data_IF_873296667804
#
_entry.id   IF_873296667804
#
_cell.length_a   1.000
_cell.length_b   1.000
_cell.length_c   1.000
_cell.angle_alpha   90.00
_cell.angle_beta   90.00
_cell.angle_gamma   90.00
#
_symmetry.space_group_name_H-M   'P 1'
#
loop_
_entity.id
_entity.type
_entity.pdbx_description
1 polymer ?
#
# COMPACT_ATOMS: atom_id res chain seq x y z
N UNK A 1 33.61 -11.44 -24.24
CA UNK A 1 32.74 -12.54 -24.52
C UNK A 1 31.69 -11.90 -25.02
N UNK A 2 30.80 -12.40 -25.95
CA UNK A 2 28.95 -12.34 -25.91
C UNK A 2 28.24 -13.34 -25.56
N UNK A 3 27.19 -12.72 -24.51
CA UNK A 3 25.88 -12.95 -23.66
C UNK A 3 25.60 -14.17 -23.65
N UNK A 4 25.36 -14.84 -25.04
CA UNK A 4 25.15 -15.90 -25.50
C UNK A 4 26.15 -16.84 -25.33
N UNK A 5 27.47 -17.05 -24.95
CA UNK A 5 28.33 -17.65 -25.05
C UNK A 5 28.44 -17.73 -23.90
N UNK A 6 28.73 -16.69 -22.49
CA UNK A 6 28.32 -16.56 -21.41
C UNK A 6 27.52 -17.70 -21.23
N UNK A 7 26.06 -17.49 -21.51
CA UNK A 7 25.00 -18.40 -20.87
C UNK A 7 25.35 -19.69 -21.58
N UNK A 8 25.92 -20.39 -22.61
CA UNK A 8 26.52 -21.51 -23.11
C UNK A 8 27.23 -22.05 -21.30
N UNK A 9 28.28 -21.56 -21.32
CA UNK A 9 29.22 -21.37 -20.76
C UNK A 9 29.19 -21.89 -19.01
N UNK A 10 28.05 -20.87 -18.67
CA UNK A 10 27.09 -21.34 -17.35
C UNK A 10 26.55 -22.19 -17.63
N UNK A 11 25.84 -22.07 -18.66
CA UNK A 11 24.82 -24.03 -18.30
C UNK A 11 25.60 -25.01 -18.32
N UNK A 12 26.65 -24.93 -18.67
CA UNK A 12 27.48 -26.12 -18.87
C UNK A 12 28.54 -25.91 -17.40
N UNK A 13 28.88 -25.36 -16.53
CA UNK A 13 29.77 -25.06 -15.38
C UNK A 13 28.26 -25.68 -14.45
N UNK A 14 27.43 -25.26 -14.13
CA UNK A 14 25.97 -25.65 -13.88
C UNK A 14 25.84 -26.92 -13.99
N UNK A 15 25.52 -27.40 -14.94
CA UNK A 15 25.38 -29.16 -15.08
C UNK A 15 23.85 -28.74 -15.65
N UNK A 16 23.77 -30.06 -15.02
CA UNK A 16 21.91 -30.62 -14.76
C UNK A 16 20.99 -29.91 -13.79
N UNK A 17 20.15 -29.19 -14.26
CA UNK A 17 19.32 -28.47 -13.87
C UNK A 17 18.05 -27.96 -14.08
N UNK A 18 17.03 -27.91 -13.35
CA UNK A 18 15.40 -28.10 -13.39
C UNK A 18 14.76 -26.17 -13.63
N UNK A 19 15.98 -25.88 -13.22
CA UNK A 19 15.56 -24.18 -13.62
C UNK A 19 15.49 -23.90 -15.27
N UNK A 20 14.36 -23.37 -15.69
CA UNK A 20 13.87 -22.87 -17.23
C UNK A 20 15.12 -22.11 -18.11
N UNK A 21 15.25 -22.65 -19.11
CA UNK A 21 16.11 -21.53 -20.05
C UNK A 21 16.20 -20.15 -19.66
N UNK A 22 14.24 -19.71 -19.88
CA UNK A 22 14.31 -17.75 -19.42
C UNK A 22 15.03 -17.56 -18.14
N UNK A 23 14.61 -18.86 -17.05
CA UNK A 23 15.71 -18.29 -15.58
C UNK A 23 17.12 -17.87 -16.22
N UNK A 24 17.54 -18.59 -16.89
CA UNK A 24 18.93 -18.73 -16.67
C UNK A 24 19.17 -17.36 -17.76
N UNK A 25 18.70 -17.04 -18.59
CA UNK A 25 18.75 -15.94 -19.62
C UNK A 25 18.48 -14.80 -19.30
N UNK A 26 17.73 -14.66 -18.38
CA UNK A 26 17.33 -13.27 -17.47
C UNK A 26 18.70 -13.10 -16.31
N UNK A 27 19.23 -14.16 -15.70
CA UNK A 27 20.11 -14.27 -14.54
C UNK A 27 21.36 -13.73 -15.34
N UNK A 28 21.70 -14.40 -16.85
CA UNK A 28 22.92 -13.68 -17.30
C UNK A 28 22.60 -12.28 -17.31
N UNK A 29 21.94 -11.90 -18.23
CA UNK A 29 21.16 -10.67 -18.67
C UNK A 29 21.80 -10.12 -17.29
N UNK A 30 21.58 -9.87 -16.22
CA UNK A 30 21.37 -9.22 -15.20
C UNK A 30 23.01 -9.24 -14.39
N UNK A 31 23.55 -10.03 -14.83
CA UNK A 31 24.84 -10.75 -13.92
C UNK A 31 26.37 -10.69 -15.22
N UNK A 32 25.96 -9.91 -16.33
CA UNK A 32 26.95 -9.67 -17.18
C UNK A 32 28.58 -9.53 -16.65
N UNK A 33 29.50 -9.59 -16.72
CA UNK A 33 31.04 -8.87 -16.59
C UNK A 33 30.80 -7.23 -16.92
N UNK A 34 31.59 -6.73 -15.69
CA UNK A 34 31.92 -5.09 -16.65
C UNK A 34 32.10 -5.05 -17.88
N UNK A 35 31.87 -3.91 -18.89
CA UNK A 35 31.90 -3.99 -20.15
C UNK A 35 33.86 -3.68 -20.44
N UNK A 36 33.72 -4.62 -21.70
CA UNK A 36 35.19 -4.90 -21.54
C UNK A 36 36.05 -6.05 -21.30
N UNK A 37 35.23 -6.46 -19.64
CA UNK A 37 36.06 -7.43 -18.88
C UNK A 37 35.65 -8.81 -19.49
N UNK A 38 36.63 -9.92 -19.53
CA UNK A 38 35.94 -11.78 -19.44
C UNK A 38 35.89 -11.99 -18.87
N UNK A 39 35.01 -12.55 -18.38
CA UNK A 39 34.65 -13.54 -17.31
C UNK A 39 36.14 -14.43 -16.34
N UNK A 40 35.79 -14.14 -15.22
CA UNK A 40 36.80 -15.00 -14.90
C UNK A 40 36.55 -15.98 -13.82
N UNK A 41 37.90 -16.90 -13.28
CA UNK A 41 37.39 -18.60 -12.54
C UNK A 41 36.49 -17.88 -11.34
N UNK A 42 36.90 -16.53 -11.06
CA UNK A 42 35.64 -15.90 -9.62
C UNK A 42 34.46 -15.50 -9.98
N UNK A 43 34.30 -15.23 -10.84
CA UNK A 43 33.21 -15.23 -11.73
C UNK A 43 32.23 -16.28 -12.05
N UNK A 44 32.49 -16.99 -12.53
CA UNK A 44 32.71 -18.75 -12.88
C UNK A 44 31.81 -19.27 -11.66
N UNK A 45 32.96 -19.21 -10.62
CA UNK A 45 32.25 -20.17 -9.46
C UNK A 45 31.37 -19.65 -8.91
N UNK A 46 31.47 -18.24 -8.29
CA UNK A 46 30.64 -17.36 -7.62
C UNK A 46 29.27 -17.89 -8.55
N UNK A 47 28.98 -17.36 -9.77
CA UNK A 47 27.70 -17.66 -10.59
C UNK A 47 27.26 -18.63 -10.58
N UNK A 48 27.87 -19.84 -10.77
CA UNK A 48 27.36 -21.38 -11.19
C UNK A 48 27.27 -22.04 -9.73
N UNK A 49 27.99 -21.78 -8.51
CA UNK A 49 28.10 -22.11 -7.16
C UNK A 49 26.54 -21.39 -6.70
N UNK A 50 25.92 -20.67 -6.94
CA UNK A 50 25.00 -19.67 -6.55
C UNK A 50 23.84 -20.43 -6.92
N UNK A 51 23.61 -20.88 -8.37
CA UNK A 51 22.61 -21.71 -9.32
C UNK A 51 22.25 -22.77 -9.08
N UNK A 52 23.65 -23.54 -8.70
CA UNK A 52 23.53 -25.04 -8.16
C UNK A 52 23.00 -25.12 -6.67
N UNK A 53 23.43 -23.86 -6.27
CA UNK A 53 22.21 -24.03 -4.72
C UNK A 53 20.91 -23.52 -4.62
N UNK A 54 21.01 -22.91 -5.13
CA UNK A 54 19.44 -22.35 -5.69
C UNK A 54 18.46 -23.38 -6.33
N UNK A 55 19.09 -24.47 -7.28
CA UNK A 55 18.58 -25.97 -7.91
C UNK A 55 19.06 -26.90 -6.54
N UNK A 56 19.55 -27.06 -5.95
CA UNK A 56 19.62 -27.71 -4.87
C UNK A 56 18.60 -27.95 -4.39
N UNK A 57 18.10 -26.41 -3.73
CA UNK A 57 17.18 -26.06 -2.20
C UNK A 57 15.53 -26.65 -3.35
N UNK A 58 15.70 -25.68 -4.46
CA UNK A 58 14.17 -25.79 -5.12
C UNK A 58 14.24 -27.34 -5.41
N UNK A 59 14.55 -27.68 -5.61
CA UNK A 59 14.63 -29.63 -5.72
C UNK A 59 14.33 -30.71 -4.73
N UNK A 60 14.94 -29.92 -3.31
CA UNK A 60 14.26 -30.43 -2.33
C UNK A 60 13.18 -29.67 -1.47
N UNK A 61 12.80 -28.74 -1.66
CA UNK A 61 11.42 -27.90 -1.61
C UNK A 61 10.22 -28.67 -2.26
N UNK A 62 10.50 -28.83 -3.90
CA UNK A 62 9.91 -29.66 -4.27
C UNK A 62 9.77 -30.97 -3.89
N UNK A 63 10.93 -31.83 -3.43
CA UNK A 63 10.37 -33.36 -2.87
C UNK A 63 9.86 -33.19 -1.73
N UNK A 64 9.88 -32.32 -0.69
CA UNK A 64 9.62 -31.88 0.39
C UNK A 64 7.72 -31.77 0.44
N UNK A 65 7.52 -30.84 -0.83
CA UNK A 65 6.15 -30.59 -0.79
C UNK A 65 5.67 -31.86 -2.07
N UNK A 66 6.23 -32.54 -2.36
CA UNK A 66 5.60 -34.34 -3.22
C UNK A 66 5.94 -35.11 -1.80
N UNK A 67 6.63 -35.20 -1.11
CA UNK A 67 6.75 -36.31 0.24
C UNK A 67 5.57 -36.35 0.66
N UNK A 68 5.09 -35.07 0.95
CA UNK A 68 3.80 -35.15 1.91
C UNK A 68 2.86 -35.62 1.56
N UNK A 69 2.08 -35.20 0.41
CA UNK A 69 1.56 -36.41 0.14
C UNK A 69 1.21 -37.98 -0.16
N UNK A 70 2.79 -37.87 -0.88
CA UNK A 70 3.12 -39.58 -0.23
C UNK A 70 3.28 -40.31 0.29
N UNK A 71 3.82 -40.01 1.76
CA UNK A 71 3.61 -40.25 2.96
C UNK A 71 1.72 -40.80 3.03
N UNK A 72 0.97 -39.82 2.83
CA UNK A 72 -0.60 -39.51 3.32
C UNK A 72 -1.23 -41.09 1.95
N UNK A 73 -0.41 -40.89 1.11
CA UNK A 73 -0.79 -41.91 0.02
C UNK A 73 -0.66 -43.11 0.01
N UNK A 74 0.13 -43.93 1.38
CA UNK A 74 0.82 -45.58 1.31
C UNK A 74 -0.33 -46.33 1.00
N UNK A 75 -0.28 -47.05 0.05
CA UNK A 75 -1.15 -48.06 0.08
C UNK A 75 -0.90 -48.68 1.40
N UNK A 76 -2.30 -49.07 2.20
CA UNK A 76 -2.54 -50.02 3.34
C UNK A 76 -1.89 -51.40 2.61
N UNK A 77 -1.53 -51.98 3.37
CA UNK A 77 -0.70 -53.32 3.14
C UNK A 77 -1.51 -54.80 2.46
N UNK A 78 -2.68 -54.25 2.78
CA UNK A 78 -4.25 -55.18 2.82
C UNK A 78 -4.71 -54.96 1.46
N UNK A 79 -4.23 -55.48 0.36
CA UNK A 79 -4.99 -55.31 -0.88
C UNK A 79 -6.71 -55.78 -0.68
N UNK A 80 -7.84 -55.36 -0.58
CA UNK A 80 -8.99 -55.33 -1.18
C UNK A 80 -9.10 -55.51 -2.15
N UNK A 81 -9.55 -56.92 -3.13
CA UNK A 81 -10.02 -56.90 -4.50
C UNK A 81 -10.87 -56.12 -4.81
N UNK A 82 -11.24 -54.87 -4.97
CA UNK A 82 -11.84 -53.94 -5.95
C UNK A 82 -12.28 -52.84 -5.29
N UNK A 83 -11.83 -52.27 -5.84
CA UNK A 83 -12.69 -50.40 -6.23
C UNK A 83 -13.10 -50.39 -6.97
N UNK A 84 -14.67 -50.04 -7.22
CA UNK A 84 -15.77 -49.26 -8.41
C UNK A 84 -14.41 -47.99 -8.31
N UNK A 85 -15.20 -47.20 -9.25
CA UNK A 85 -14.52 -45.76 -9.36
C UNK A 85 -15.34 -45.02 -8.64
N UNK A 86 -14.45 -44.82 -7.40
CA UNK A 86 -15.74 -43.55 -6.63
C UNK A 86 -15.49 -42.33 -7.09
N UNK A 87 -16.30 -41.14 -7.42
CA UNK A 87 -16.53 -40.24 -8.17
C UNK A 87 -15.10 -39.08 -7.48
N UNK A 88 -14.75 -38.46 -8.00
CA UNK A 88 -14.11 -37.30 -7.83
C UNK A 88 -13.99 -36.21 -6.61
N UNK A 89 -13.92 -36.87 -5.35
CA UNK A 89 -13.59 -35.98 -4.43
C UNK A 89 -12.72 -34.70 -4.53
N UNK A 90 -12.59 -33.24 -4.46
CA UNK A 90 -11.78 -32.20 -4.62
C UNK A 90 -10.71 -32.22 -4.00
N UNK A 91 -9.72 -32.54 -3.74
CA UNK A 91 -8.80 -32.74 -2.72
C UNK A 91 -8.60 -31.68 -2.01
N UNK A 92 -9.15 -31.80 -0.51
CA UNK A 92 -9.38 -30.41 0.29
C UNK A 92 -7.76 -29.79 0.09
N UNK A 93 -6.54 -30.33 0.07
CA UNK A 93 -5.64 -29.28 0.77
C UNK A 93 -5.24 -28.96 -0.91
N UNK A 94 -5.67 -29.23 -2.31
CA UNK A 94 -5.79 -28.07 -3.27
C UNK A 94 -6.87 -27.15 -3.30
N UNK A 95 -7.65 -27.11 -2.66
CA UNK A 95 -8.77 -26.56 -2.14
C UNK A 95 -8.03 -25.23 -1.22
N UNK A 96 -7.73 -25.67 -0.25
CA UNK A 96 -6.68 -24.93 0.88
C UNK A 96 -5.82 -23.88 0.41
N UNK A 97 -5.02 -24.51 -0.72
CA UNK A 97 -3.77 -24.00 -1.15
C UNK A 97 -4.39 -22.73 -2.21
N UNK A 98 -6.05 -23.14 -2.86
CA UNK A 98 -6.06 -22.03 -3.66
C UNK A 98 -6.67 -20.87 -2.77
N UNK A 99 -7.25 -21.38 -1.47
CA UNK A 99 -8.11 -20.20 -0.30
C UNK A 99 -6.88 -19.46 -0.33
N UNK A 100 -6.03 -19.49 0.08
CA UNK A 100 -4.37 -19.04 0.46
C UNK A 100 -4.13 -18.21 -0.58
N UNK A 101 -3.91 -18.51 -2.01
CA UNK A 101 -3.41 -17.59 -3.07
C UNK A 101 -4.40 -16.34 -3.41
N UNK A 102 -5.72 -17.12 -3.12
CA UNK A 102 -6.61 -15.94 -3.15
C UNK A 102 -6.22 -14.79 -2.33
N UNK A 103 -6.30 -15.26 -1.09
CA UNK A 103 -6.15 -14.58 0.25
C UNK A 103 -5.03 -13.34 0.16
N UNK A 104 -3.73 -13.93 -0.46
CA UNK A 104 -2.64 -13.52 -0.86
C UNK A 104 -2.78 -12.51 -1.87
N UNK A 105 -3.12 -12.74 -2.59
CA UNK A 105 -3.62 -11.95 -3.74
C UNK A 105 -4.63 -10.17 -3.08
N UNK A 106 -5.97 -11.05 -2.39
CA UNK A 106 -6.37 -9.79 -2.41
C UNK A 106 -5.66 -8.99 -1.10
N UNK A 107 -4.86 -9.44 -0.01
CA UNK A 107 -4.06 -8.18 0.82
C UNK A 107 -3.15 -7.66 0.34
N UNK A 108 -2.32 -8.07 -1.14
CA UNK A 108 -1.33 -7.16 -2.11
C UNK A 108 -2.24 -6.43 -2.51
N UNK A 109 -3.20 -6.59 -3.27
CA UNK A 109 -4.39 -5.43 -3.78
C UNK A 109 -4.82 -4.44 -2.82
N UNK A 110 -5.20 -4.79 -1.56
CA UNK A 110 -5.66 -4.22 -0.35
C UNK A 110 -4.55 -3.15 -0.22
N UNK A 111 -3.15 -3.70 0.19
CA UNK A 111 -2.06 -2.91 0.38
C UNK A 111 -1.47 -2.11 -0.65
N UNK A 112 -1.19 -2.19 -1.80
CA UNK A 112 -1.16 -1.40 -3.22
C UNK A 112 -2.40 0.09 -3.10
N UNK A 113 -3.64 -0.26 -2.86
CA UNK A 113 -4.69 0.32 -2.28
C UNK A 113 -4.57 0.90 -1.61
N UNK A 114 -4.10 0.85 -0.48
CA UNK A 114 -3.56 1.79 1.06
C UNK A 114 -2.03 2.36 0.82
N UNK A 115 -1.41 2.16 -0.10
CA UNK A 115 -0.53 2.57 -0.13
C UNK A 115 -1.04 4.06 -1.49
N UNK A 116 -1.72 3.94 -2.33
CA UNK A 116 -2.33 5.08 -2.99
C UNK A 116 -3.02 6.15 -2.67
N UNK A 117 -3.55 5.45 -1.66
CA UNK A 117 -4.65 6.51 -0.53
C UNK A 117 -4.06 6.79 0.35
N UNK A 118 -2.78 6.45 0.67
CA UNK A 118 -1.87 7.24 1.93
C UNK A 118 -1.35 8.48 1.32
N UNK A 119 -0.77 7.93 -0.19
CA UNK A 119 0.18 8.61 -1.30
C UNK A 119 -0.82 10.22 -1.39
N UNK A 120 -2.16 9.95 -1.74
CA UNK A 120 -2.73 11.13 -1.85
C UNK A 120 -3.52 11.61 -0.72
N UNK A 121 -3.40 11.27 0.59
CA UNK A 121 -3.63 11.75 1.62
C UNK A 121 -2.61 12.79 2.07
N UNK A 122 -0.95 12.10 1.61
CA UNK A 122 -0.08 13.15 2.39
C UNK A 122 0.26 14.37 1.61
N UNK A 123 -0.16 14.13 0.39
CA UNK A 123 -0.38 15.52 -0.91
C UNK A 123 -1.27 16.22 -0.25
N UNK A 124 -2.54 16.00 0.21
CA UNK A 124 -3.47 16.79 0.90
C UNK A 124 -2.90 17.73 1.61
N UNK A 125 -2.47 16.93 2.21
CA UNK A 125 -2.09 17.00 4.00
C UNK A 125 -0.93 18.45 3.50
N UNK A 126 -0.25 18.18 2.92
CA UNK A 126 0.72 19.11 2.00
C UNK A 126 0.11 20.50 1.73
N UNK A 127 -0.72 20.57 0.85
CA UNK A 127 -1.60 21.91 0.61
C UNK A 127 -1.73 22.99 1.46
N UNK A 128 -1.94 22.24 3.19
CA UNK A 128 -1.64 22.96 3.93
C UNK A 128 -1.44 24.64 4.10
N UNK A 129 -0.46 24.41 3.07
CA UNK A 129 0.82 25.43 3.54
C UNK A 129 0.33 26.49 2.25
N UNK A 130 0.14 25.89 1.36
CA UNK A 130 -0.50 26.25 -0.07
C UNK A 130 -1.94 27.10 0.28
N UNK A 131 -2.86 26.79 0.40
CA UNK A 131 -4.34 26.83 1.40
C UNK A 131 -4.16 28.16 2.91
N UNK A 132 -2.79 28.08 3.50
CA UNK A 132 -2.59 28.92 4.20
C UNK A 132 -3.96 28.67 5.81
N UNK A 133 -4.27 27.44 5.97
CA UNK A 133 -4.89 26.60 6.47
C UNK A 133 -4.64 26.83 8.23
N UNK A 134 -5.85 27.47 9.07
CA UNK A 134 -5.93 28.57 10.39
C UNK A 134 -5.37 27.56 11.36
N UNK A 135 -5.91 26.00 10.75
CA UNK A 135 -5.74 25.20 11.80
C UNK A 135 -4.74 23.59 11.06
N UNK A 136 -3.66 23.65 11.12
CA UNK A 136 -2.84 22.66 10.61
C UNK A 136 -3.50 21.03 10.92
N UNK A 137 -3.42 21.11 12.41
CA UNK A 137 -4.01 19.97 12.90
C UNK A 137 -5.46 19.66 12.79
N UNK A 138 -6.15 20.02 12.62
CA UNK A 138 -7.57 20.05 12.21
C UNK A 138 -7.92 19.51 10.96
N UNK A 139 -6.73 20.46 9.96
CA UNK A 139 -6.47 19.58 8.74
C UNK A 139 -6.22 17.93 8.34
N UNK A 140 -4.85 18.03 9.22
CA UNK A 140 -4.47 16.71 9.12
C UNK A 140 -5.23 15.68 9.81
N UNK A 141 -6.29 15.95 10.85
CA UNK A 141 -7.04 15.04 10.92
C UNK A 141 -8.12 15.21 10.14
N UNK A 142 -8.70 15.75 9.50
CA UNK A 142 -9.64 15.63 8.87
C UNK A 142 -9.24 15.05 6.89
N UNK A 143 -8.23 15.11 6.75
CA UNK A 143 -8.00 14.66 5.30
C UNK A 143 -7.63 12.92 5.88
N UNK A 144 -6.95 13.03 7.01
CA UNK A 144 -6.60 11.56 7.97
C UNK A 144 -8.96 10.65 7.57
N UNK A 145 -9.45 11.40 8.21
CA UNK A 145 -10.71 11.01 8.64
C UNK A 145 -11.81 11.13 7.25
N UNK A 146 -11.26 10.99 5.89
CA UNK A 146 -11.75 10.65 4.72
C UNK A 146 -11.60 9.88 4.21
N UNK A 147 -13.17 9.40 4.17
CA UNK A 147 -13.28 7.82 3.04
C UNK A 147 -12.63 8.08 1.59
N UNK A 148 -11.63 6.96 1.23
CA UNK A 148 -11.02 7.68 0.11
C UNK A 148 -11.85 6.33 -1.06
N UNK A 149 -12.62 6.66 -2.14
CA UNK A 149 -12.77 5.69 -2.66
C UNK A 149 -12.11 5.08 -3.56
N UNK A 150 -12.66 4.23 -4.16
CA UNK A 150 -11.50 3.51 -5.48
C UNK A 150 -11.17 4.00 -6.39
N UNK A 151 -10.15 4.55 -7.15
CA UNK A 151 -10.07 5.37 -8.07
C UNK A 151 -9.82 6.65 -7.91
N UNK A 152 -10.17 7.58 -6.87
CA UNK A 152 -10.44 9.23 -6.87
C UNK A 152 -9.55 9.54 -6.81
N UNK A 153 -9.02 11.00 -7.15
CA UNK A 153 -8.19 11.79 -7.47
C UNK A 153 -7.68 12.55 -6.58
N UNK A 154 -6.43 13.34 -6.38
CA UNK A 154 -6.37 14.28 -5.58
C UNK A 154 -6.90 15.55 -5.54
N UNK A 155 -7.65 16.02 -6.72
CA UNK A 155 -8.79 17.16 -6.87
C UNK A 155 -9.76 16.79 -5.68
N UNK A 156 -10.06 15.64 -6.03
CA UNK A 156 -11.58 14.89 -5.23
C UNK A 156 -11.56 15.34 -3.71
N UNK A 157 -10.21 14.44 -3.56
CA UNK A 157 -10.05 14.59 -2.37
C UNK A 157 -9.35 15.83 -1.20
N UNK A 158 -8.86 16.40 -2.25
CA UNK A 158 -8.67 17.78 -1.36
C UNK A 158 -9.97 18.65 -1.49
N UNK A 159 -10.77 18.74 -2.38
CA UNK A 159 -12.79 19.05 -2.07
C UNK A 159 -13.07 18.38 -0.87
N UNK A 160 -13.44 17.57 -0.82
CA UNK A 160 -13.73 16.53 0.10
C UNK A 160 -13.43 17.09 1.65
N UNK A 161 -11.97 17.84 1.68
CA UNK A 161 -11.26 17.66 2.78
C UNK A 161 -11.39 19.08 3.42
N UNK A 162 -11.13 20.40 2.43
CA UNK A 162 -11.94 21.99 2.41
C UNK A 162 -13.33 21.48 3.01
N UNK A 163 -14.38 21.32 2.33
CA UNK A 163 -15.78 21.24 2.96
C UNK A 163 -15.62 20.36 4.37
N UNK A 164 -15.04 19.54 4.39
CA UNK A 164 -15.20 18.71 5.59
C UNK A 164 -14.51 19.52 6.81
N UNK A 165 -13.41 19.88 6.93
CA UNK A 165 -12.61 21.19 7.25
C UNK A 165 -13.45 22.28 7.83
N UNK A 166 -13.67 23.19 6.97
CA UNK A 166 -14.74 24.14 7.01
C UNK A 166 -15.60 23.92 8.32
N UNK A 167 -16.40 22.56 8.09
CA UNK A 167 -17.67 22.44 8.81
C UNK A 167 -16.93 22.14 10.00
N UNK A 168 -15.74 20.80 10.42
CA UNK A 168 -15.30 20.79 11.69
C UNK A 168 -14.71 22.45 12.22
N UNK A 169 -14.09 23.25 11.58
CA UNK A 169 -13.31 24.71 11.82
C UNK A 169 -14.70 25.58 12.13
N UNK A 170 -15.91 25.34 11.79
CA UNK A 170 -17.18 26.16 12.12
C UNK A 170 -18.03 25.57 13.21
N UNK A 171 -18.18 24.24 13.46
CA UNK A 171 -18.33 23.57 14.90
C UNK A 171 -17.69 23.74 16.17
N UNK A 172 -15.85 23.90 15.71
CA UNK A 172 -15.21 23.84 16.91
C UNK A 172 -15.57 25.29 17.21
N UNK A 173 -15.05 26.64 16.58
CA UNK A 173 -14.76 27.58 16.49
C UNK A 173 -15.97 28.92 16.20
N UNK A 174 -17.37 28.29 16.05
CA UNK A 174 -18.28 29.09 15.55
C UNK A 174 -18.44 29.80 14.55
N UNK A 175 -19.65 30.45 14.04
CA UNK A 175 -19.72 31.56 12.46
C UNK A 175 -18.77 31.74 12.45
N UNK A 176 -17.92 32.78 12.82
CA UNK A 176 -17.30 33.63 12.67
C UNK A 176 -15.18 32.84 12.21
N UNK A 177 -15.43 31.62 12.05
CA UNK A 177 -14.12 30.71 11.69
C UNK A 177 -13.57 31.78 10.37
N UNK A 178 -12.15 31.66 9.98
CA UNK A 178 -11.81 31.77 8.95
C UNK A 178 -10.94 30.49 8.42
N UNK A 179 -11.28 30.47 7.74
CA UNK A 179 -10.61 28.72 7.55
C UNK A 179 -9.64 28.67 6.51
N UNK A 180 -8.92 29.78 6.04
CA UNK A 180 -8.10 30.18 4.78
C UNK A 180 -7.57 31.50 5.32
N UNK A 181 -6.15 31.44 4.61
CA UNK A 181 -5.37 32.55 4.60
C UNK A 181 -5.03 33.51 6.05
N UNK A 182 -5.28 32.53 6.45
CA UNK A 182 -4.60 32.84 8.49
C UNK A 182 -3.45 32.49 8.53
N UNK A 183 -2.58 33.28 8.48
CA UNK A 183 -1.05 33.26 8.82
C UNK A 183 -1.17 33.50 10.22
N UNK A 184 -0.43 32.31 11.02
CA UNK A 184 0.43 32.85 12.50
C UNK A 184 0.48 33.99 13.29
N UNK A 185 -0.39 34.69 13.18
CA UNK A 185 0.15 35.87 14.20
C UNK A 185 -1.26 35.40 15.58
N UNK A 186 -0.34 35.19 16.14
CA UNK A 186 -0.73 35.50 17.70
C UNK A 186 -0.12 37.33 17.71
N UNK A 187 -0.71 37.57 16.81
CA UNK A 187 -0.43 39.81 17.91
C UNK A 187 -2.19 39.44 17.48
N UNK A 188 -2.41 39.81 18.73
CA UNK A 188 -3.61 40.48 18.73
C UNK A 188 -4.18 41.49 17.42
N UNK A 189 -5.17 41.14 17.15
CA UNK A 189 -5.83 41.20 15.83
C UNK A 189 -6.42 42.58 16.47
N UNK A 190 -5.83 43.61 16.16
CA UNK A 190 -6.94 45.01 16.34
C UNK A 190 -7.49 44.85 14.92
N UNK A 191 -8.82 44.28 14.78
CA UNK A 191 -9.97 44.55 14.26
C UNK A 191 -9.98 45.94 14.50
N UNK A 192 -10.30 46.38 13.84
CA UNK A 192 -10.91 47.81 13.36
C UNK A 192 -12.35 47.84 14.94
N UNK A 193 -11.98 48.66 15.58
CA UNK A 193 -13.13 48.72 16.56
C UNK A 193 -14.37 48.84 16.09
N UNK A 194 -14.96 48.99 14.85
CA UNK A 194 -16.14 48.81 14.27
C UNK A 194 -16.30 47.72 13.50
N UNK A 195 -15.74 46.98 13.37
CA UNK A 195 -16.37 45.49 12.88
C UNK A 195 -16.27 44.54 14.04
N UNK A 196 -15.49 44.80 14.92
CA UNK A 196 -15.57 43.82 15.98
C UNK A 196 -16.57 44.57 17.16
N UNK A 197 -17.05 45.41 16.79
CA UNK A 197 -18.48 45.78 17.80
C UNK A 197 -19.64 45.41 16.94
N UNK A 198 -19.81 45.53 15.34
CA UNK A 198 -20.57 44.77 14.31
C UNK A 198 -20.75 43.91 14.75
N UNK A 199 -20.15 42.62 14.89
CA UNK A 199 -20.19 41.46 15.07
C UNK A 199 -20.31 40.80 16.57
N UNK A 200 -19.78 41.53 17.57
CA UNK A 200 -20.79 41.54 18.94
C UNK A 200 -21.97 41.80 19.19
N UNK A 201 -22.22 42.72 18.18
CA UNK A 201 -23.51 43.46 18.06
C UNK A 201 -24.75 42.24 17.69
N UNK A 202 -24.06 42.15 16.10
CA UNK A 202 -24.70 40.80 15.75
C UNK A 202 -24.96 39.65 16.29
N UNK A 203 -23.87 39.22 17.09
CA UNK A 203 -24.03 38.16 17.70
C UNK A 203 -24.64 38.25 19.16
N UNK A 204 -24.82 39.59 19.94
CA UNK A 204 -25.23 39.64 20.98
C UNK A 204 -27.27 40.08 20.48
N UNK A 205 -27.66 40.46 19.37
CA UNK A 205 -29.00 40.42 18.58
C UNK A 205 -29.65 38.88 18.58
N UNK A 206 -28.37 38.41 17.97
CA UNK A 206 -28.67 36.52 17.93
C UNK A 206 -29.04 35.89 18.93
N UNK A 207 -28.45 36.12 20.54
CA UNK A 207 -28.57 35.46 21.81
C UNK A 207 -29.66 36.02 21.90
N UNK A 208 -29.95 37.32 22.03
CA UNK A 208 -31.19 38.29 22.72
C UNK A 208 -32.59 37.39 21.75
N UNK A 209 -32.59 37.28 20.55
CA UNK A 209 -33.52 36.25 20.24
C UNK A 209 -33.89 34.96 20.84
N UNK A 210 -32.72 34.14 20.96
CA UNK A 210 -32.90 33.24 21.23
C UNK A 210 -33.09 32.71 22.68
N UNK A 211 -33.51 33.98 23.30
CA UNK A 211 -33.65 34.15 24.72
C UNK A 211 -32.93 33.44 25.91
N UNK A 212 -31.49 33.59 25.33
CA UNK A 212 -30.17 33.00 26.20
C UNK A 212 -29.54 34.53 26.51
N UNK A 213 -30.05 35.61 26.60
CA UNK A 213 -29.33 37.19 26.84
C UNK A 213 -31.10 37.80 26.87
N UNK A 214 -30.92 38.93 28.23
CA UNK A 214 -31.71 39.47 28.59
C UNK A 214 -31.91 40.89 27.22
N UNK A 215 -33.28 41.21 26.69
CA UNK A 215 -33.49 42.21 26.03
C UNK A 215 -32.74 43.25 26.51
N UNK A 216 -32.22 43.84 25.74
CA UNK A 216 -32.10 45.29 26.23
C UNK A 216 -32.91 46.26 27.09
N UNK A 217 -32.72 46.68 28.34
CA UNK A 217 -34.08 47.83 28.67
C UNK A 217 -33.70 48.84 28.16
N UNK A 218 -34.45 49.48 27.24
CA UNK A 218 -34.12 51.12 26.98
C UNK A 218 -34.11 52.02 28.01
#
# INVERSE_FOLDING_TARGET
MEKEQILSELKSKVGQTSLSDRTLTDYVAGNLPAEGTEPDDAYWNRHSAFLKSLNGNYSHDVATQVEKPKKAFQPNPNPNPNPQPQPDKPDPALAEMKKEIEAMKQEREAEKKNSLVNGLRDIVKAKAGELKVSNKAIWEDTVASIEVKDGATQEQLLESAKNAYEKKLKAYIGDGATPYGGGQNQRQIQVSSEEANARREAFRKKMQAQGRLPQDKD
#
